data_IF_299107983208
#
_entry.id   IF_299107983208
#
_cell.length_a   1.000
_cell.length_b   1.000
_cell.length_c   1.000
_cell.angle_alpha   90.00
_cell.angle_beta   90.00
_cell.angle_gamma   90.00
#
_symmetry.space_group_name_H-M   'P 1'
#
loop_
_entity.id
_entity.type
_entity.pdbx_description
1 polymer ?
#
# COMPACT_ATOMS: atom_id res chain seq x y z
N UNK A 1 -57.07 -26.03 7.45
CA UNK A 1 -55.84 -26.58 7.79
C UNK A 1 -55.21 -26.34 5.88
N UNK A 2 -54.37 -25.07 5.72
CA UNK A 2 -53.66 -25.11 4.25
C UNK A 2 -52.37 -25.60 4.60
N UNK A 3 -52.00 -26.51 3.98
CA UNK A 3 -50.76 -26.89 3.53
C UNK A 3 -50.11 -25.71 2.56
N UNK A 4 -48.94 -25.50 3.06
CA UNK A 4 -47.64 -24.55 1.75
C UNK A 4 -47.29 -25.08 1.56
N UNK A 5 -47.13 -25.68 0.20
CA UNK A 5 -45.98 -26.61 -0.84
C UNK A 5 -45.18 -25.35 -1.06
N UNK A 6 -43.73 -25.68 -0.28
CA UNK A 6 -42.80 -24.65 -0.65
C UNK A 6 -41.68 -25.63 -1.77
N UNK A 7 -41.87 -24.96 -3.17
CA UNK A 7 -41.27 -25.31 -4.45
C UNK A 7 -39.48 -25.39 -3.90
N UNK A 8 -39.14 -26.39 -4.28
CA UNK A 8 -37.46 -26.86 -4.08
C UNK A 8 -36.45 -26.25 -5.46
N UNK A 9 -37.15 -25.69 -6.38
CA UNK A 9 -36.67 -25.47 -7.76
C UNK A 9 -36.26 -23.76 -7.41
N UNK A 10 -36.13 -23.02 -6.47
CA UNK A 10 -35.77 -21.78 -6.49
C UNK A 10 -34.39 -21.74 -5.57
N UNK A 11 -33.98 -23.07 -5.16
CA UNK A 11 -33.07 -23.58 -4.21
C UNK A 11 -32.06 -24.04 -4.93
N UNK A 12 -32.30 -25.08 -5.74
CA UNK A 12 -31.35 -25.35 -6.36
C UNK A 12 -30.92 -24.29 -7.78
N UNK A 13 -31.69 -23.61 -8.35
CA UNK A 13 -30.85 -22.54 -9.14
C UNK A 13 -30.17 -21.59 -8.14
N UNK A 14 -30.28 -20.84 -7.26
CA UNK A 14 -29.69 -20.22 -6.51
C UNK A 14 -27.67 -21.18 -5.85
N UNK A 15 -28.08 -22.27 -5.95
CA UNK A 15 -26.97 -22.96 -5.39
C UNK A 15 -26.14 -23.12 -6.72
N UNK A 16 -26.15 -22.97 -7.92
CA UNK A 16 -25.81 -23.61 -9.44
C UNK A 16 -24.85 -22.11 -9.66
N UNK A 17 -25.52 -21.21 -9.73
CA UNK A 17 -24.92 -19.58 -9.79
C UNK A 17 -23.85 -19.40 -8.73
N UNK A 18 -23.60 -19.61 -7.65
CA UNK A 18 -22.73 -19.75 -6.58
C UNK A 18 -21.81 -20.30 -7.00
N UNK A 19 -21.33 -21.76 -7.33
CA UNK A 19 -20.58 -22.41 -7.88
C UNK A 19 -19.73 -21.95 -9.25
N UNK A 20 -20.65 -20.98 -10.14
CA UNK A 20 -20.09 -20.85 -10.94
C UNK A 20 -19.50 -19.43 -10.78
N UNK A 21 -19.50 -18.76 -9.91
CA UNK A 21 -18.88 -17.53 -9.63
C UNK A 21 -16.93 -17.63 -8.79
N UNK A 22 -16.97 -18.82 -8.05
CA UNK A 22 -16.24 -19.52 -7.68
C UNK A 22 -15.18 -20.03 -8.50
N UNK A 23 -15.16 -20.27 -9.69
CA UNK A 23 -14.19 -21.14 -10.59
C UNK A 23 -13.45 -19.80 -11.68
N UNK A 24 -13.65 -18.40 -11.08
CA UNK A 24 -12.79 -17.41 -12.09
C UNK A 24 -12.40 -16.63 -10.51
N UNK A 25 -11.75 -17.41 -9.75
CA UNK A 25 -10.50 -17.01 -8.99
C UNK A 25 -9.64 -16.77 -10.04
N UNK A 26 -8.77 -15.62 -10.76
CA UNK A 26 -8.21 -15.20 -10.97
C UNK A 26 -6.98 -15.24 -10.22
N UNK A 27 -5.94 -16.08 -10.24
CA UNK A 27 -4.68 -16.46 -9.54
C UNK A 27 -3.45 -15.36 -10.67
N UNK A 28 -3.36 -14.75 -10.06
CA UNK A 28 -2.32 -13.76 -10.74
C UNK A 28 -1.17 -14.73 -11.21
N UNK A 29 -0.94 -14.89 -12.58
CA UNK A 29 0.23 -15.34 -12.88
C UNK A 29 1.22 -14.83 -11.70
N UNK A 30 1.86 -16.31 -11.35
CA UNK A 30 3.23 -16.50 -10.58
C UNK A 30 4.37 -16.12 -11.67
N UNK A 31 5.53 -15.45 -11.65
CA UNK A 31 5.85 -14.61 -12.61
C UNK A 31 6.76 -15.90 -12.92
N UNK A 32 7.09 -16.54 -14.54
CA UNK A 32 8.08 -17.67 -14.32
C UNK A 32 9.27 -17.75 -13.24
N UNK A 33 9.46 -19.09 -12.79
CA UNK A 33 10.86 -18.96 -11.62
C UNK A 33 11.57 -18.55 -12.45
N UNK A 34 12.78 -17.89 -12.16
CA UNK A 34 14.25 -17.27 -12.79
C UNK A 34 13.73 -15.92 -13.82
N UNK A 35 12.19 -15.62 -14.20
CA UNK A 35 12.01 -14.12 -14.86
C UNK A 35 13.07 -13.08 -13.72
N UNK A 36 13.90 -12.61 -13.92
CA UNK A 36 14.69 -11.38 -13.33
C UNK A 36 13.23 -10.15 -13.33
N UNK A 37 13.56 -8.90 -12.37
CA UNK A 37 12.48 -8.07 -11.90
C UNK A 37 13.34 -6.89 -11.47
N UNK A 38 12.86 -5.71 -11.62
CA UNK A 38 13.57 -4.74 -11.07
C UNK A 38 11.88 -3.88 -10.07
N UNK A 39 12.41 -3.66 -9.28
CA UNK A 39 11.34 -2.85 -8.00
C UNK A 39 11.82 -1.47 -7.89
N UNK A 40 11.25 -0.27 -8.51
CA UNK A 40 11.66 1.05 -8.57
C UNK A 40 11.04 1.32 -7.58
N UNK A 41 11.59 2.57 -6.39
CA UNK A 41 11.30 2.95 -5.24
C UNK A 41 11.60 4.80 -5.28
N UNK A 42 10.81 4.91 -5.11
CA UNK A 42 11.17 6.80 -4.95
C UNK A 42 11.18 7.36 -3.10
N UNK A 43 12.17 7.55 -2.53
CA UNK A 43 12.23 8.31 -1.31
C UNK A 43 11.47 9.82 -0.77
N UNK A 44 11.08 10.48 0.30
CA UNK A 44 11.08 11.30 0.38
C UNK A 44 9.75 11.75 0.15
N UNK A 45 9.21 13.06 0.17
CA UNK A 45 8.31 14.20 -0.27
C UNK A 45 8.46 15.05 -1.35
N UNK A 46 8.44 13.92 -2.49
CA UNK A 46 7.91 14.82 -3.65
C UNK A 46 6.27 14.28 -4.01
N UNK A 47 5.43 14.28 -3.84
CA UNK A 47 4.66 13.76 -4.25
C UNK A 47 3.86 14.25 -5.55
N UNK A 48 4.21 15.55 -5.41
CA UNK A 48 3.46 16.34 -6.92
C UNK A 48 4.13 15.86 -7.91
N UNK A 49 5.87 15.76 -7.94
CA UNK A 49 6.32 15.28 -9.08
C UNK A 49 6.24 13.63 -9.18
N UNK A 50 5.61 12.77 -8.25
CA UNK A 50 5.81 11.47 -8.65
C UNK A 50 4.18 11.41 -9.06
N UNK A 51 3.43 11.87 -8.87
CA UNK A 51 2.14 12.15 -9.71
C UNK A 51 2.47 12.59 -10.99
N UNK A 52 2.58 13.16 -11.05
CA UNK A 52 3.28 13.99 -12.44
C UNK A 52 4.21 12.44 -13.69
N UNK A 53 4.35 11.70 -13.16
CA UNK A 53 5.48 10.30 -13.55
C UNK A 53 3.64 9.59 -13.75
N UNK A 54 2.97 9.61 -13.57
CA UNK A 54 1.53 8.47 -13.89
C UNK A 54 1.21 8.49 -15.51
N UNK A 55 1.87 9.21 -16.19
CA UNK A 55 1.49 8.81 -17.61
C UNK A 55 2.43 7.85 -17.88
N UNK A 56 3.56 7.72 -17.36
CA UNK A 56 4.97 7.13 -17.68
C UNK A 56 4.70 6.10 -17.43
N UNK A 57 4.58 5.83 -15.54
CA UNK A 57 3.68 4.10 -15.09
C UNK A 57 2.45 3.91 -15.76
N UNK A 58 2.12 4.21 -16.42
CA UNK A 58 0.49 4.01 -17.36
C UNK A 58 1.21 3.13 -19.12
N UNK A 59 2.19 3.95 -19.49
CA UNK A 59 2.52 3.79 -20.46
C UNK A 59 3.44 2.44 -20.69
N UNK A 60 4.34 2.53 -19.69
CA UNK A 60 5.01 0.91 -19.58
C UNK A 60 4.36 -0.20 -18.79
N UNK A 61 3.24 0.08 -18.57
CA UNK A 61 2.71 -0.80 -17.15
C UNK A 61 3.31 -1.04 -15.97
N UNK A 62 3.74 -0.04 -15.49
CA UNK A 62 5.09 -0.25 -14.52
C UNK A 62 3.99 0.08 -13.27
N UNK A 63 4.98 -0.62 -12.15
CA UNK A 63 4.67 -0.08 -10.33
C UNK A 63 6.16 0.34 -9.72
N UNK A 64 5.42 1.09 -8.94
CA UNK A 64 6.56 1.57 -7.91
C UNK A 64 6.08 1.59 -6.29
N UNK A 65 7.06 2.23 -5.73
CA UNK A 65 6.80 2.12 -4.35
C UNK A 65 7.27 3.37 -3.76
N UNK A 66 6.09 4.48 -3.24
CA UNK A 66 6.66 5.84 -2.65
C UNK A 66 6.83 5.81 -1.37
N UNK A 67 8.14 5.94 -0.77
CA UNK A 67 8.43 6.08 0.26
C UNK A 67 8.19 7.48 1.23
N UNK A 68 7.10 7.55 2.00
CA UNK A 68 6.52 9.05 2.26
C UNK A 68 7.89 9.25 3.59
N UNK A 69 8.21 10.69 3.80
CA UNK A 69 8.65 10.73 4.64
C UNK A 69 8.28 11.81 5.11
N UNK A 70 8.07 12.90 6.79
CA UNK A 70 7.62 13.36 7.21
C UNK A 70 5.78 13.19 6.96
N UNK A 71 5.04 12.92 6.97
CA UNK A 71 3.44 12.04 6.97
C UNK A 71 3.03 13.25 7.85
N UNK A 72 3.15 13.93 8.99
CA UNK A 72 2.95 14.68 9.56
C UNK A 72 2.43 16.29 8.98
N UNK A 73 3.26 16.02 7.88
CA UNK A 73 2.89 17.67 7.18
C UNK A 73 2.22 17.82 5.73
N UNK A 74 1.30 16.15 5.43
CA UNK A 74 1.04 16.18 4.34
C UNK A 74 -0.36 16.76 4.39
N UNK A 75 -0.58 17.35 3.07
CA UNK A 75 -1.84 18.07 3.01
C UNK A 75 -2.76 17.44 1.96
N UNK A 76 -4.28 17.62 2.37
CA UNK A 76 -5.62 16.93 1.61
C UNK A 76 -5.17 16.48 0.08
N UNK A 77 -4.66 17.73 -0.45
CA UNK A 77 -4.16 17.59 -1.83
C UNK A 77 -3.53 16.30 -2.00
N UNK A 78 -1.88 16.58 -1.78
CA UNK A 78 -0.96 15.35 -1.55
C UNK A 78 -1.71 13.80 -1.65
N UNK A 79 -2.77 13.40 -0.11
CA UNK A 79 -3.29 12.33 0.27
C UNK A 79 -4.42 12.37 -0.58
N UNK A 80 -4.80 13.03 -1.35
CA UNK A 80 -5.31 12.64 -2.43
C UNK A 80 -4.72 12.29 -3.74
N UNK A 81 -3.53 12.78 -4.20
CA UNK A 81 -2.26 12.28 -4.97
C UNK A 81 -1.97 11.02 -4.69
N UNK A 82 -1.37 10.53 -3.42
CA UNK A 82 -0.80 9.09 -3.23
C UNK A 82 -1.85 8.23 -2.71
N UNK A 83 -3.21 8.61 -2.68
CA UNK A 83 -4.43 7.49 -2.85
C UNK A 83 -4.82 7.05 -4.11
N UNK A 84 -4.68 7.99 -5.12
CA UNK A 84 -4.63 7.89 -6.40
C UNK A 84 -3.45 6.94 -7.45
N UNK A 85 -2.34 7.19 -6.75
CA UNK A 85 -1.24 6.05 -7.04
C UNK A 85 -1.40 4.84 -6.78
N UNK A 86 -1.96 4.99 -5.35
CA UNK A 86 -2.45 3.69 -4.65
C UNK A 86 -3.46 2.63 -5.32
N UNK A 87 -4.42 3.54 -6.04
CA UNK A 87 -5.76 3.12 -6.55
C UNK A 87 -5.37 2.77 -8.25
N UNK A 88 -3.71 3.19 -8.89
CA UNK A 88 -3.30 2.84 -9.96
C UNK A 88 -2.25 1.70 -9.47
N UNK A 89 -2.03 1.50 -7.94
CA UNK A 89 -1.38 -0.03 -7.96
C UNK A 89 -0.36 0.36 -7.87
N UNK A 90 0.38 1.36 -7.32
CA UNK A 90 1.45 1.64 -6.59
C UNK A 90 1.35 1.09 -5.29
N UNK A 91 2.67 0.98 -4.54
CA UNK A 91 2.70 0.95 -3.53
C UNK A 91 3.21 2.36 -2.34
N UNK A 92 2.36 2.25 -1.30
CA UNK A 92 2.84 3.49 -0.59
C UNK A 92 3.31 2.94 1.02
N UNK A 93 4.77 3.47 0.58
CA UNK A 93 5.13 2.82 1.86
C UNK A 93 6.22 3.97 2.71
N UNK A 94 6.68 3.73 3.71
CA UNK A 94 6.79 4.90 4.45
C UNK A 94 8.51 5.27 4.76
N UNK A 95 8.92 6.29 4.86
CA UNK A 95 10.41 6.94 4.94
C UNK A 95 10.41 7.42 6.18
N UNK A 96 9.62 7.25 7.57
CA UNK A 96 10.12 7.87 8.91
C UNK A 96 9.51 9.13 8.81
N UNK A 97 9.32 9.79 10.23
CA UNK A 97 8.55 10.74 10.57
C UNK A 97 9.72 11.96 10.77
N UNK A 98 11.04 12.31 10.86
CA UNK A 98 11.61 13.47 10.95
C UNK A 98 12.76 13.51 10.01
N UNK A 99 12.82 12.08 9.54
CA UNK A 99 14.15 11.45 8.31
C UNK A 99 15.93 11.83 9.04
N UNK A 100 15.60 11.36 10.21
CA UNK A 100 16.95 11.45 11.07
C UNK A 100 17.79 9.56 10.84
N UNK A 101 18.80 9.90 10.91
CA UNK A 101 19.20 8.17 10.46
C UNK A 101 19.39 7.98 11.85
N UNK A 102 18.95 6.20 11.63
CA UNK A 102 18.87 5.44 12.49
C UNK A 102 19.74 5.24 13.55
N UNK A 103 21.35 5.16 12.74
CA UNK A 103 22.17 5.17 13.45
C UNK A 103 22.58 6.11 14.89
N UNK A 104 22.18 7.24 14.35
CA UNK A 104 22.60 8.56 15.05
C UNK A 104 21.20 8.86 16.51
N UNK A 105 19.90 8.52 16.25
CA UNK A 105 18.93 8.45 17.14
C UNK A 105 19.04 6.90 18.19
N UNK A 106 19.51 6.02 16.87
CA UNK A 106 19.81 5.20 18.32
C UNK A 106 20.87 4.98 19.03
N UNK A 107 21.74 5.69 18.53
CA UNK A 107 22.95 6.12 19.63
C UNK A 107 22.55 6.98 21.07
N UNK A 108 21.62 7.85 20.64
CA UNK A 108 20.75 8.66 21.70
C UNK A 108 19.83 7.96 22.71
N UNK A 109 19.03 7.08 22.23
CA UNK A 109 18.06 6.79 22.59
C UNK A 109 17.92 5.12 22.55
N UNK A 110 18.45 4.31 22.29
CA UNK A 110 18.40 2.89 21.92
C UNK A 110 17.34 2.94 20.74
N UNK A 111 16.75 1.51 20.64
CA UNK A 111 15.96 1.15 19.72
C UNK A 111 14.74 2.25 20.13
N UNK A 112 14.22 1.78 21.51
CA UNK A 112 12.95 2.63 21.83
C UNK A 112 13.12 4.61 21.62
N UNK A 113 14.22 5.19 21.50
CA UNK A 113 14.04 6.59 21.10
C UNK A 113 13.62 6.36 19.40
N UNK A 114 14.51 5.56 18.84
CA UNK A 114 14.20 5.35 17.34
C UNK A 114 12.90 5.22 17.40
N UNK A 115 12.02 4.09 18.21
CA UNK A 115 10.63 3.66 17.62
C UNK A 115 9.69 4.87 17.84
N UNK A 116 9.94 5.82 18.97
CA UNK A 116 9.34 6.70 19.18
C UNK A 116 9.73 8.29 18.60
N UNK A 117 10.27 8.63 18.07
CA UNK A 117 11.05 9.22 17.33
C UNK A 117 10.86 9.31 15.44
N UNK A 118 11.22 8.55 15.45
CA UNK A 118 10.92 8.06 13.56
C UNK A 118 9.89 7.17 13.62
N UNK A 119 9.81 6.12 14.13
CA UNK A 119 8.38 5.25 13.51
C UNK A 119 6.79 5.90 14.19
N UNK A 120 7.19 5.55 15.51
CA UNK A 120 5.28 5.61 15.51
C UNK A 120 4.78 6.87 15.45
N UNK A 121 5.14 8.08 15.44
CA UNK A 121 4.40 9.17 15.41
C UNK A 121 3.98 9.16 13.31
N UNK A 122 4.67 9.15 12.64
CA UNK A 122 4.39 8.76 11.30
C UNK A 122 3.68 7.50 11.28
N UNK A 123 4.05 6.54 11.70
CA UNK A 123 2.55 5.68 11.48
C UNK A 123 1.59 6.35 11.99
N UNK A 124 1.77 6.43 12.78
CA UNK A 124 0.03 7.26 13.40
C UNK A 124 -0.10 8.35 12.36
N UNK A 125 0.28 9.21 11.75
CA UNK A 125 0.09 9.88 10.71
C UNK A 125 -0.56 9.38 9.17
N UNK A 126 0.48 8.44 9.02
CA UNK A 126 -0.24 7.37 7.91
C UNK A 126 -1.23 7.28 7.90
N UNK A 127 -1.30 6.33 9.01
CA UNK A 127 -2.70 5.37 9.86
C UNK A 127 -4.27 6.87 9.63
N UNK A 128 -3.78 7.86 10.13
CA UNK A 128 -5.09 8.81 9.83
C UNK A 128 -5.34 9.19 8.85
N UNK A 129 -4.53 9.45 7.43
CA UNK A 129 -4.27 9.72 6.14
C UNK A 129 -4.81 8.76 5.71
N UNK A 130 -5.24 7.41 6.43
CA UNK A 130 -5.68 6.07 5.67
C UNK A 130 -4.63 5.22 4.59
N UNK A 131 -3.65 5.15 4.97
CA UNK A 131 -2.41 4.76 4.41
C UNK A 131 -2.43 3.17 5.51
N UNK A 132 -1.74 2.57 5.60
CA UNK A 132 -1.20 0.94 6.06
C UNK A 132 0.17 0.49 5.70
N UNK A 133 0.80 1.44 5.55
CA UNK A 133 2.08 1.33 4.88
C UNK A 133 2.83 -0.46 5.57
N UNK A 134 3.08 -1.51 4.71
CA UNK A 134 4.07 -2.63 4.77
C UNK A 134 5.33 -2.87 4.73
N UNK A 135 5.66 -1.98 4.23
CA UNK A 135 7.33 -1.66 3.68
C UNK A 135 7.78 -0.33 4.84
N UNK A 136 9.04 -0.08 4.56
CA UNK A 136 9.72 0.81 5.31
C UNK A 136 11.19 0.96 5.12
N UNK A 137 11.22 2.55 4.35
CA UNK A 137 12.75 2.58 3.75
C UNK A 137 13.66 3.55 5.12
N UNK A 138 14.68 3.15 5.50
CA UNK A 138 15.07 3.69 6.76
C UNK A 138 16.08 5.15 5.86
N UNK A 139 15.37 6.73 6.83
CA UNK A 139 16.16 7.59 5.90
C UNK A 139 17.67 7.39 5.56
N UNK A 140 18.27 7.93 4.16
CA UNK A 140 19.67 7.94 4.33
C UNK A 140 20.29 6.26 3.92
N UNK A 141 19.42 5.27 4.47
CA UNK A 141 19.44 3.88 3.97
C UNK A 141 21.13 3.52 4.65
N UNK A 142 20.60 3.74 6.06
CA UNK A 142 21.46 2.87 7.44
C UNK A 142 20.72 2.13 7.68
N UNK A 143 21.24 1.22 8.41
CA UNK A 143 20.93 -0.07 8.87
C UNK A 143 20.47 -0.06 10.57
#
# INVERSE_FOLDING_TARGET
MKYIKTSSRGFLLLLATVIAGTLCSCGSPAGKPGAGGIAISFDDHFIKEWYELRPLFRKYNAKATFFVTCPDSLNAEEVAMLKQLEKEGHEIGFHGTVHAKSTELMAVGGPKGYMETELEPGLHHMNAAGFKPTSYAHPGGEP
#
